data_IF_534011328691
#
_entry.id   IF_534011328691
#
_cell.length_a   1.000
_cell.length_b   1.000
_cell.length_c   1.000
_cell.angle_alpha   90.00
_cell.angle_beta   90.00
_cell.angle_gamma   90.00
#
_symmetry.space_group_name_H-M   'P 1'
#
loop_
_entity.id
_entity.type
_entity.pdbx_description
1 polymer ?
#
# COMPACT_ATOMS: atom_id res chain seq x y z
N UNK A 1 34.74 25.36 -5.59
CA UNK A 1 35.01 24.48 -4.29
C UNK A 1 33.70 24.65 -3.36
N UNK A 2 33.50 25.48 -3.01
CA UNK A 2 32.17 25.91 -2.40
C UNK A 2 30.51 25.13 -2.22
N UNK A 3 30.39 25.35 -3.75
CA UNK A 3 29.36 24.75 -4.60
C UNK A 3 29.86 23.05 -4.69
N UNK A 4 30.74 22.67 -5.25
CA UNK A 4 31.06 21.10 -4.90
C UNK A 4 30.39 20.80 -3.34
N UNK A 5 31.17 21.86 -2.46
CA UNK A 5 31.07 21.36 -1.20
C UNK A 5 29.50 21.05 -0.91
N UNK A 6 28.83 21.68 -0.88
CA UNK A 6 27.47 22.02 -1.13
C UNK A 6 26.58 20.91 -1.81
N UNK A 7 27.05 20.95 -3.02
CA UNK A 7 26.11 19.33 -3.67
C UNK A 7 26.58 17.88 -2.44
N UNK A 8 27.63 17.86 -2.39
CA UNK A 8 28.39 16.80 -1.82
C UNK A 8 27.41 16.64 -0.26
N UNK A 9 27.08 17.42 0.45
CA UNK A 9 26.54 17.86 2.02
C UNK A 9 25.08 17.59 1.58
N UNK A 10 24.38 18.09 0.68
CA UNK A 10 22.49 17.49 0.57
C UNK A 10 22.80 16.24 -0.10
N UNK A 11 23.96 15.36 -1.37
CA UNK A 11 23.50 14.21 -1.51
C UNK A 11 23.45 13.74 -0.06
N UNK A 12 24.63 13.93 0.75
CA UNK A 12 25.18 12.59 1.98
C UNK A 12 24.22 13.33 3.26
N UNK A 13 23.12 14.41 2.80
CA UNK A 13 21.90 13.82 4.07
C UNK A 13 20.56 12.94 3.70
N UNK A 14 20.57 12.66 2.17
CA UNK A 14 19.20 11.91 2.45
C UNK A 14 20.10 10.43 2.97
N UNK A 15 19.28 10.60 3.91
CA UNK A 15 18.84 8.99 4.39
C UNK A 15 17.29 8.26 3.85
N UNK A 16 17.63 7.32 2.87
CA UNK A 16 16.51 6.60 2.18
C UNK A 16 16.15 5.60 3.61
N UNK A 17 14.70 5.55 4.14
CA UNK A 17 14.59 4.72 4.66
C UNK A 17 13.21 3.61 3.83
N UNK A 18 14.37 2.28 3.67
CA UNK A 18 14.04 1.22 3.30
C UNK A 18 12.59 0.31 4.04
N UNK A 19 12.17 -0.42 3.32
CA UNK A 19 11.11 -0.98 3.81
C UNK A 19 11.68 -2.57 4.37
N UNK A 20 11.63 -2.52 5.70
CA UNK A 20 12.02 -3.92 6.31
C UNK A 20 11.20 -4.70 6.59
N UNK A 21 11.16 -5.68 5.15
CA UNK A 21 10.83 -7.48 5.28
C UNK A 21 11.00 -8.09 6.48
N UNK A 22 10.12 -8.15 7.01
CA UNK A 22 9.73 -8.83 8.35
C UNK A 22 9.25 -10.27 8.31
N UNK A 23 9.44 -11.20 7.95
CA UNK A 23 9.57 -12.60 7.57
C UNK A 23 8.67 -12.95 8.83
N UNK A 24 9.02 -12.27 10.03
CA UNK A 24 7.25 -13.00 11.14
C UNK A 24 6.40 -12.50 10.99
N UNK A 25 6.12 -11.46 10.26
CA UNK A 25 5.16 -10.29 10.09
C UNK A 25 4.33 -10.30 8.62
N UNK A 26 4.13 -11.73 7.71
CA UNK A 26 4.07 -11.88 6.42
C UNK A 26 2.86 -10.61 6.11
N UNK A 27 2.94 -9.94 4.68
CA UNK A 27 1.76 -8.95 4.27
C UNK A 27 0.81 -9.32 4.45
N UNK A 28 -0.36 -8.70 4.92
CA UNK A 28 -1.32 -9.01 5.03
C UNK A 28 -1.68 -8.29 3.80
N UNK A 29 -2.64 -9.28 3.21
CA UNK A 29 -3.03 -8.38 1.93
C UNK A 29 -4.81 -8.48 2.20
N UNK A 30 -5.38 -7.67 2.12
CA UNK A 30 -6.63 -7.30 1.62
C UNK A 30 -7.02 -6.68 0.50
N UNK A 31 -7.57 -7.45 -0.49
CA UNK A 31 -8.66 -7.00 -1.80
C UNK A 31 -9.85 -6.80 -1.28
N UNK A 32 -10.70 -5.82 -1.99
CA UNK A 32 -11.92 -5.66 -2.53
C UNK A 32 -11.93 -4.98 -3.54
N UNK A 33 -13.35 -5.91 -4.15
CA UNK A 33 -13.92 -4.95 -5.56
C UNK A 33 -15.26 -4.48 -5.39
N UNK A 34 -15.78 -3.40 -6.41
CA UNK A 34 -16.77 -3.13 -6.23
C UNK A 34 -17.10 -2.78 -7.89
N UNK A 35 -18.06 -3.13 -8.08
CA UNK A 35 -18.38 -3.63 -9.62
C UNK A 35 -20.32 -2.73 -9.71
N UNK A 36 -20.43 -2.02 -9.98
CA UNK A 36 -21.53 -0.73 -10.35
C UNK A 36 -21.64 -1.30 -11.76
N UNK A 37 -23.46 -1.18 -11.63
CA UNK A 37 -24.15 -1.11 -12.83
C UNK A 37 -24.84 0.32 -13.05
N UNK A 38 -24.26 0.56 -14.54
CA UNK A 38 -24.21 2.00 -14.75
C UNK A 38 -25.53 2.31 -15.48
N UNK A 39 -26.55 1.42 -16.27
CA UNK A 39 -27.83 1.67 -16.18
C UNK A 39 -28.90 1.85 -14.75
N UNK A 40 -29.06 0.22 -14.01
CA UNK A 40 -29.33 0.71 -12.91
C UNK A 40 -28.80 1.36 -11.52
N UNK A 41 -27.80 1.45 -11.45
CA UNK A 41 -27.04 2.08 -10.77
C UNK A 41 -26.68 0.75 -9.15
N UNK A 42 -26.92 -0.08 -9.55
CA UNK A 42 -27.00 -1.43 -8.61
C UNK A 42 -25.37 -1.73 -8.10
N UNK A 43 -25.16 -2.27 -6.81
CA UNK A 43 -23.81 -2.52 -6.63
C UNK A 43 -23.13 -3.78 -6.40
N UNK A 44 -22.37 -4.89 -6.91
CA UNK A 44 -21.84 -5.63 -6.13
C UNK A 44 -20.68 -5.45 -5.52
N UNK A 45 -20.40 -6.17 -4.66
CA UNK A 45 -19.15 -6.01 -3.58
C UNK A 45 -18.66 -7.12 -3.05
N UNK A 46 -17.47 -7.64 -3.38
CA UNK A 46 -16.56 -8.84 -3.20
C UNK A 46 -15.54 -8.12 -2.10
N UNK A 47 -15.22 -8.77 -1.10
CA UNK A 47 -13.89 -8.94 0.13
C UNK A 47 -12.97 -10.19 0.37
N UNK A 48 -11.68 -10.41 0.31
CA UNK A 48 -11.00 -10.96 0.45
C UNK A 48 -9.94 -10.56 1.71
N UNK A 49 -10.03 -10.93 3.08
CA UNK A 49 -8.91 -10.35 3.87
C UNK A 49 -8.28 -11.77 4.84
N UNK A 50 -6.95 -11.25 5.02
CA UNK A 50 -6.16 -12.31 5.52
C UNK A 50 -6.52 -11.85 7.11
N UNK A 51 -6.80 -10.64 7.47
CA UNK A 51 -6.98 -10.15 9.12
C UNK A 51 -8.17 -10.69 9.60
N UNK A 52 -9.73 -11.00 9.03
CA UNK A 52 -10.51 -11.18 9.87
C UNK A 52 -11.38 -11.71 8.91
N UNK A 53 -12.86 -12.45 9.40
CA UNK A 53 -13.64 -12.62 8.11
C UNK A 53 -14.52 -11.94 7.95
N UNK A 54 -14.90 -11.98 6.60
CA UNK A 54 -15.43 -10.75 5.99
C UNK A 54 -17.39 -11.51 6.19
N UNK A 55 -17.95 -12.38 6.36
CA UNK A 55 -18.99 -13.11 6.87
C UNK A 55 -19.56 -13.88 5.20
N UNK A 56 -20.85 -14.39 4.98
CA UNK A 56 -21.02 -14.72 4.18
C UNK A 56 -22.36 -14.10 3.36
N UNK A 57 -22.28 -12.90 4.00
CA UNK A 57 -23.52 -11.85 3.29
C UNK A 57 -22.57 -10.78 2.74
N UNK A 58 -21.39 -10.72 2.32
CA UNK A 58 -20.39 -9.86 1.59
C UNK A 58 -20.69 -10.09 -0.21
#
# INVERSE_FOLDING_TARGET
>A
MRILALIAFVCLSHQSFTQVYRVKEPLVHTYSIVARDEETGEMAVGVQSHCFSVGTSV
#
